data_IF_557527984825
#
_entry.id   IF_557527984825
#
_cell.length_a   1.000
_cell.length_b   1.000
_cell.length_c   1.000
_cell.angle_alpha   90.00
_cell.angle_beta   90.00
_cell.angle_gamma   90.00
#
_symmetry.space_group_name_H-M   'P 1'
#
loop_
_entity.id
_entity.type
_entity.pdbx_description
1 polymer ?
#
# COMPACT_ATOMS: atom_id res chain seq x y z
N UNK A 1 -5.69 -26.11 -3.86
CA UNK A 1 -5.49 -24.73 -2.82
C UNK A 1 -5.67 -23.88 -3.84
N UNK A 2 -6.11 -22.44 -2.90
CA UNK A 2 -7.21 -21.60 -4.16
C UNK A 2 -5.74 -20.99 -4.81
N UNK A 3 -5.39 -20.51 -6.20
CA UNK A 3 -4.45 -19.64 -6.84
C UNK A 3 -4.18 -18.33 -6.43
N UNK A 4 -5.00 -17.89 -5.62
CA UNK A 4 -5.24 -16.15 -4.84
C UNK A 4 -3.85 -16.21 -3.85
N UNK A 5 -4.60 -17.51 -3.14
CA UNK A 5 -3.49 -17.37 -2.18
C UNK A 5 -2.45 -18.26 -2.22
N UNK A 6 -1.97 -18.67 -3.31
CA UNK A 6 -0.43 -19.19 -3.30
C UNK A 6 0.40 -17.61 -4.18
N UNK A 7 -0.34 -17.18 -5.14
CA UNK A 7 -0.13 -15.63 -5.52
C UNK A 7 0.18 -14.93 -4.63
N UNK A 8 -0.79 -14.81 -3.43
CA UNK A 8 -0.05 -14.12 -2.20
C UNK A 8 1.26 -14.63 -1.24
N UNK A 9 1.27 -15.62 -1.03
CA UNK A 9 2.70 -16.27 -0.87
C UNK A 9 3.93 -16.12 -1.37
N UNK A 10 3.77 -15.92 -2.70
CA UNK A 10 4.64 -15.55 -3.26
C UNK A 10 4.88 -14.06 -3.66
N UNK A 11 4.39 -13.13 -3.43
CA UNK A 11 4.47 -11.92 -2.54
C UNK A 11 5.65 -11.68 -2.26
N UNK A 12 6.45 -10.58 -2.86
CA UNK A 12 7.73 -10.29 -1.92
C UNK A 12 7.31 -9.24 -0.53
N UNK A 13 6.49 -8.90 -0.96
CA UNK A 13 5.72 -7.96 0.19
C UNK A 13 5.34 -8.81 1.67
N UNK A 14 5.10 -9.98 1.52
CA UNK A 14 4.97 -10.91 2.27
C UNK A 14 5.20 -10.68 3.73
N UNK A 15 4.89 -10.57 4.91
CA UNK A 15 5.82 -10.56 6.37
C UNK A 15 6.74 -8.92 6.08
N UNK A 16 6.50 -8.16 5.21
CA UNK A 16 6.66 -6.63 5.20
C UNK A 16 6.38 -5.84 5.82
N UNK A 17 7.02 -4.39 6.42
CA UNK A 17 6.20 -3.41 6.57
C UNK A 17 6.20 -2.21 5.65
N UNK A 18 6.07 -1.45 4.63
CA UNK A 18 6.13 -0.51 4.03
C UNK A 18 5.66 0.94 4.94
N UNK A 19 6.59 2.01 4.91
CA UNK A 19 6.60 3.15 5.75
C UNK A 19 6.43 4.51 4.29
N UNK A 20 5.40 4.97 4.21
CA UNK A 20 5.30 5.83 3.07
C UNK A 20 5.05 6.83 3.94
N UNK A 21 5.64 8.00 2.89
CA UNK A 21 5.27 9.84 2.98
C UNK A 21 4.97 10.11 1.72
N UNK A 22 3.50 10.41 1.89
CA UNK A 22 2.82 11.66 0.25
C UNK A 22 2.94 12.49 0.65
N UNK A 23 2.78 13.45 -0.78
CA UNK A 23 3.31 14.89 -0.17
C UNK A 23 1.50 15.56 -0.91
N UNK A 24 0.90 14.92 -1.68
CA UNK A 24 -0.14 15.36 -2.07
C UNK A 24 -1.74 15.64 -1.61
N UNK A 25 -2.14 16.64 -1.38
CA UNK A 25 -3.24 17.40 -0.96
C UNK A 25 -4.74 16.48 -1.00
N UNK A 26 -5.48 16.10 -0.61
CA UNK A 26 -5.79 16.31 0.96
C UNK A 26 -5.01 14.96 1.41
N UNK A 27 -4.41 14.16 1.23
CA UNK A 27 -3.85 13.08 1.75
C UNK A 27 -2.65 13.45 1.85
N UNK A 28 -1.82 14.07 1.99
CA UNK A 28 -0.36 13.93 2.12
C UNK A 28 -0.11 14.46 3.32
N UNK A 29 0.92 13.02 4.20
CA UNK A 29 0.98 12.24 5.71
C UNK A 29 2.15 11.62 5.41
N UNK A 30 1.74 10.65 6.48
CA UNK A 30 2.65 9.31 6.55
C UNK A 30 2.21 8.38 7.37
N UNK A 31 2.84 7.24 6.47
CA UNK A 31 1.84 5.73 6.90
C UNK A 31 2.63 4.73 7.27
N UNK A 32 2.17 3.61 7.95
CA UNK A 32 2.32 2.37 7.91
C UNK A 32 1.71 1.20 7.41
N UNK A 33 2.57 0.34 6.99
CA UNK A 33 1.51 -1.01 6.40
C UNK A 33 1.96 -1.98 6.45
N UNK A 34 1.84 -2.84 6.80
CA UNK A 34 2.34 -4.17 7.21
C UNK A 34 1.73 -5.31 6.28
N UNK A 35 2.33 -5.76 5.91
CA UNK A 35 1.69 -6.52 4.40
C UNK A 35 1.70 -8.33 5.40
N UNK A 36 1.13 -8.65 6.11
CA UNK A 36 0.74 -9.81 6.62
C UNK A 36 0.92 -11.34 5.93
N UNK A 37 1.43 -11.94 6.39
CA UNK A 37 1.87 -13.64 5.85
C UNK A 37 0.70 -14.14 5.13
N UNK A 38 -0.64 -14.05 6.11
CA UNK A 38 -2.05 -14.80 5.58
C UNK A 38 -2.67 -13.38 4.48
N UNK A 39 -2.09 -12.69 4.21
CA UNK A 39 -2.34 -12.16 2.66
C UNK A 39 -3.01 -10.85 3.24
N UNK A 40 -3.49 -10.39 4.32
CA UNK A 40 -3.95 -9.11 5.02
C UNK A 40 -3.06 -7.84 4.90
N UNK A 41 -3.80 -6.87 4.80
CA UNK A 41 -2.57 -5.34 5.51
C UNK A 41 -3.57 -4.70 6.37
N UNK A 42 -2.59 -4.67 7.70
CA UNK A 42 -2.69 -3.40 8.87
C UNK A 42 -2.00 -1.81 8.03
N UNK A 43 -2.82 -1.40 7.89
CA UNK A 43 -2.09 0.33 8.02
C UNK A 43 -2.54 0.94 9.19
N UNK A 44 -1.48 1.69 8.90
CA UNK A 44 -1.65 3.33 10.25
C UNK A 44 -1.03 4.82 9.69
N UNK A 45 -2.07 5.70 9.97
CA UNK A 45 -1.57 6.98 9.86
C UNK A 45 -0.57 7.13 10.78
N UNK A 46 0.46 8.11 10.70
CA UNK A 46 1.07 8.33 11.62
C UNK A 46 1.33 9.71 11.58
N UNK A 47 1.38 10.52 10.79
CA UNK A 47 1.15 12.02 10.70
C UNK A 47 0.08 12.32 9.60
N UNK A 48 -0.36 13.54 9.59
CA UNK A 48 -1.50 14.24 8.24
C UNK A 48 -2.95 14.28 8.80
N UNK A 49 -3.67 14.57 8.44
CA UNK A 49 -5.19 15.05 8.61
C UNK A 49 -5.65 14.07 9.52
N UNK A 50 -5.55 12.64 9.46
CA UNK A 50 -6.11 11.28 9.95
C UNK A 50 -5.10 10.30 10.66
N UNK A 51 -4.28 11.57 11.41
CA UNK A 51 -3.19 10.67 12.47
C UNK A 51 -4.19 9.89 13.03
N UNK A 52 -3.35 8.32 13.80
CA UNK A 52 -3.98 7.79 14.83
C UNK A 52 -5.02 7.18 14.26
N UNK A 53 -5.81 6.53 12.98
CA UNK A 53 -6.21 6.04 12.20
C UNK A 53 -5.78 4.53 11.70
N UNK A 54 -6.39 3.84 11.82
CA UNK A 54 -5.99 2.62 11.55
C UNK A 54 -6.54 1.21 11.20
N UNK A 55 -6.68 0.08 10.24
CA UNK A 55 -7.59 -0.73 10.13
C UNK A 55 -7.04 -1.73 9.85
N UNK A 56 -7.29 -2.97 9.43
CA UNK A 56 -6.41 -4.16 9.05
C UNK A 56 -8.00 -4.52 7.96
N UNK A 57 -6.94 -4.35 6.42
CA UNK A 57 -7.82 -4.86 5.52
C UNK A 57 -7.32 -6.50 4.94
N UNK A 58 -8.62 -7.09 4.86
CA UNK A 58 -8.63 -8.90 4.52
C UNK A 58 -7.37 -9.71 3.32
N UNK A 59 -6.93 -8.54 2.40
CA UNK A 59 -6.29 -9.08 1.66
C UNK A 59 -5.68 -7.89 0.47
N UNK A 60 -4.75 -7.82 0.27
CA UNK A 60 -4.12 -6.75 -0.47
C UNK A 60 -3.46 -7.70 -2.06
N UNK A 61 -3.26 -7.02 -2.99
CA UNK A 61 -2.00 -7.72 -4.20
C UNK A 61 -0.78 -6.98 -4.48
N UNK A 62 -0.48 -7.19 -4.61
CA UNK A 62 1.27 -7.09 -5.26
C UNK A 62 1.55 -7.68 -6.39
N UNK A 63 1.75 -6.99 -7.33
CA UNK A 63 2.15 -7.71 -8.62
C UNK A 63 3.80 -7.09 -9.06
N UNK A 64 4.79 -7.82 -10.07
CA UNK A 64 5.75 -7.39 -10.49
C UNK A 64 5.39 -6.84 -11.55
N UNK A 65 6.14 -5.58 -12.03
CA UNK A 65 6.07 -4.64 -13.02
C UNK A 65 7.60 -5.01 -13.70
N UNK A 66 8.79 -5.35 -12.98
CA UNK A 66 9.65 -5.56 -13.63
C UNK A 66 10.64 -6.01 -12.12
N UNK A 67 11.84 -6.23 -12.54
CA UNK A 67 12.67 -6.51 -11.36
C UNK A 67 12.79 -5.37 -10.16
N UNK A 68 12.73 -3.98 -10.49
CA UNK A 68 13.37 -2.84 -9.48
C UNK A 68 11.41 -1.91 -9.47
N UNK A 69 10.30 -2.86 -10.30
CA UNK A 69 9.25 -1.88 -9.62
C UNK A 69 8.23 -3.09 -9.58
N UNK A 70 7.34 -2.52 -7.99
CA UNK A 70 5.88 -3.40 -7.65
C UNK A 70 4.89 -2.21 -8.12
N UNK A 71 3.93 -2.78 -8.53
CA UNK A 71 2.34 -2.07 -8.06
C UNK A 71 1.53 -2.78 -7.00
N UNK A 72 0.94 -2.25 -5.96
CA UNK A 72 0.22 -2.56 -4.76
C UNK A 72 -1.17 -1.94 -4.65
N UNK A 73 -1.78 -3.25 -4.64
CA UNK A 73 -3.30 -2.72 -4.58
C UNK A 73 -3.88 -3.27 -3.06
N UNK A 74 -5.20 -2.14 -2.77
CA UNK A 74 -5.86 -3.12 -1.60
C UNK A 74 -7.03 -2.05 -1.78
N UNK A 75 -8.02 -2.57 -1.51
CA UNK A 75 -9.45 -2.22 -1.22
C UNK A 75 -9.73 -1.96 0.46
N UNK A 76 -10.08 -0.93 0.87
CA UNK A 76 -9.87 -0.23 2.36
C UNK A 76 -11.20 -0.48 2.61
N UNK A 77 -12.05 -0.78 3.90
CA UNK A 77 -13.01 -1.43 4.38
C UNK A 77 -13.81 -0.17 4.28
N UNK A 78 -13.60 1.66 3.78
CA UNK A 78 -13.71 2.71 3.77
C UNK A 78 -14.74 3.03 2.43
N UNK A 79 -14.00 2.04 1.30
CA UNK A 79 -14.51 1.69 0.26
C UNK A 79 -13.91 2.51 -0.96
N UNK A 80 -12.65 3.15 -0.11
CA UNK A 80 -11.19 3.56 -1.33
C UNK A 80 -10.45 2.81 -1.05
N UNK A 81 -9.73 2.18 -2.68
CA UNK A 81 -8.48 1.26 -2.93
C UNK A 81 -7.60 2.28 -3.20
N UNK A 82 -6.51 1.66 -2.31
CA UNK A 82 -5.36 2.49 -2.81
C UNK A 82 -4.35 1.47 -3.24
N UNK A 83 -4.14 1.97 -4.52
CA UNK A 83 -2.82 1.42 -5.55
C UNK A 83 -1.76 2.31 -5.63
N UNK A 84 -0.66 1.39 -6.00
CA UNK A 84 0.57 2.73 -5.39
C UNK A 84 1.77 2.08 -6.38
N UNK A 85 2.43 2.58 -7.50
CA UNK A 85 3.67 1.49 -7.79
C UNK A 85 4.65 2.11 -7.12
N UNK A 86 5.59 1.24 -6.88
CA UNK A 86 6.86 1.52 -5.85
C UNK A 86 8.24 1.01 -7.18
N UNK A 87 8.64 1.89 -6.78
CA UNK A 87 10.12 2.19 -7.96
C UNK A 87 11.38 1.89 -6.68
N UNK A 88 12.09 0.78 -6.53
CA UNK A 88 12.81 0.55 -5.60
C UNK A 88 14.15 0.82 -5.85
N UNK A 89 14.43 1.35 -7.19
CA UNK A 89 15.74 2.10 -7.19
C UNK A 89 15.78 3.33 -6.40
N UNK A 90 14.71 4.85 -6.76
CA UNK A 90 14.88 5.41 -6.32
C UNK A 90 14.19 5.84 -4.69
N UNK A 91 13.22 4.69 -4.09
CA UNK A 91 12.60 4.89 -3.43
C UNK A 91 11.38 5.85 -3.45
N UNK A 92 10.51 5.74 -4.79
CA UNK A 92 9.84 7.05 -5.06
C UNK A 92 8.54 5.92 -5.04
N UNK A 93 7.66 6.48 -4.85
CA UNK A 93 6.32 5.90 -4.72
C UNK A 93 5.06 6.86 -5.58
N UNK A 94 4.16 6.27 -6.69
CA UNK A 94 3.41 7.05 -7.67
C UNK A 94 2.08 6.06 -7.42
N UNK A 95 0.84 6.45 -7.51
CA UNK A 95 -0.46 6.41 -7.70
C UNK A 95 -1.46 6.88 -7.34
N UNK A 96 -2.50 5.92 -6.74
CA UNK A 96 -3.85 6.88 -6.40
C UNK A 96 -4.72 6.29 -5.51
N UNK A 97 -5.36 7.04 -4.17
CA UNK A 97 -6.20 6.69 -3.40
C UNK A 97 -7.52 6.78 -3.82
N UNK A 98 -8.43 5.74 -4.30
CA UNK A 98 -9.58 5.76 -5.30
C UNK A 98 -11.08 5.46 -5.05
N UNK A 99 -11.95 5.86 -5.57
CA UNK A 99 -13.71 5.37 -5.00
C UNK A 99 -14.17 5.53 -6.07
N UNK A 100 -15.74 5.11 -6.07
CA UNK A 100 -16.01 5.61 -7.29
C UNK A 100 -16.97 6.50 -7.23
N UNK A 101 -16.25 7.74 -6.55
CA UNK A 101 -16.75 9.47 -6.50
C UNK A 101 -14.99 10.09 -6.59
N UNK A 102 -14.29 9.56 -6.14
CA UNK A 102 -13.01 10.33 -6.31
C UNK A 102 -11.59 9.75 -6.40
N UNK A 103 -10.38 10.61 -7.34
CA UNK A 103 -9.20 10.14 -7.35
C UNK A 103 -8.39 10.61 -6.94
N UNK A 104 -7.83 10.45 -5.60
CA UNK A 104 -6.29 11.67 -5.34
C UNK A 104 -5.05 10.65 -5.64
N UNK A 105 -4.41 11.69 -6.35
CA UNK A 105 -3.09 11.40 -6.31
C UNK A 105 -2.58 11.16 -5.34
N UNK A 106 -1.62 10.15 -5.65
CA UNK A 106 -0.29 9.69 -3.92
C UNK A 106 1.38 9.59 -4.97
N UNK A 107 2.26 10.67 -4.54
CA UNK A 107 3.64 10.96 -5.13
C UNK A 107 3.94 11.07 -3.86
N UNK A 108 5.15 10.25 -4.05
CA UNK A 108 6.07 10.27 -2.39
C UNK A 108 6.99 9.44 -2.22
N UNK A 109 7.59 8.80 -0.69
CA UNK A 109 8.52 7.87 -1.32
C UNK A 109 8.16 7.08 0.10
N UNK A 110 9.14 5.53 -0.07
CA UNK A 110 8.76 4.67 0.26
C UNK A 110 10.50 4.02 1.09
N UNK A 111 9.73 3.47 2.40
CA UNK A 111 11.03 2.46 3.10
C UNK A 111 10.69 0.77 3.41
N UNK A 112 11.10 0.66 3.13
CA UNK A 112 10.43 -1.19 2.99
C UNK A 112 11.31 -2.02 4.60
N UNK A 113 10.60 -2.42 5.76
CA UNK A 113 11.27 -3.07 6.90
C UNK A 113 10.73 -4.07 7.15
N UNK A 114 11.97 -5.34 7.64
CA UNK A 114 11.11 -6.61 7.95
C UNK A 114 10.59 -7.03 9.44
#
# INVERSE_FOLDING_TARGET
MNSVQEAQRMNPLSGKTIRWRFVDDPIGGSYEHSFNEDGSVTWRITEGQYKGATATEKSYAGVKVNDRTWAVSYLGAAGHTLTVVLNLDDGRAVGFASNDKSWYALSGTFEVFN
#
